data_IF_957400962785
#
_entry.id   IF_957400962785
#
_cell.length_a   1.000
_cell.length_b   1.000
_cell.length_c   1.000
_cell.angle_alpha   90.00
_cell.angle_beta   90.00
_cell.angle_gamma   90.00
#
_symmetry.space_group_name_H-M   'P 1'
#
loop_
_entity.id
_entity.type
_entity.pdbx_description
1 polymer ?
#
# COMPACT_ATOMS: atom_id res chain seq x y z
N UNK A 1 -6.43 12.65 11.39
CA UNK A 1 -5.15 11.90 10.44
C UNK A 1 -4.69 11.54 9.44
N UNK A 2 -3.73 12.02 9.20
CA UNK A 2 -3.53 12.70 7.63
C UNK A 2 -3.65 11.48 6.76
N UNK A 3 -3.61 10.31 7.00
CA UNK A 3 -3.84 8.78 6.19
C UNK A 3 -5.13 8.71 6.00
N UNK A 4 -6.74 9.11 7.01
CA UNK A 4 -7.89 9.21 6.86
C UNK A 4 -8.21 10.13 5.58
N UNK A 5 -7.62 11.50 5.60
CA UNK A 5 -8.05 12.73 4.83
C UNK A 5 -7.47 12.14 3.13
N UNK A 6 -6.41 11.43 2.83
CA UNK A 6 -6.05 11.06 1.89
C UNK A 6 -6.83 9.84 1.50
N UNK A 7 -7.06 9.51 2.50
CA UNK A 7 -8.36 7.54 1.36
C UNK A 7 -9.35 8.76 1.55
N UNK A 8 -9.97 9.80 2.09
CA UNK A 8 -11.46 10.12 1.65
C UNK A 8 -11.18 11.36 0.15
N UNK A 9 -10.14 11.55 0.19
CA UNK A 9 -9.70 12.57 -1.41
C UNK A 9 -9.85 11.70 -2.64
N UNK A 10 -9.27 10.81 -2.47
CA UNK A 10 -8.87 10.01 -3.21
C UNK A 10 -9.79 8.47 -3.33
N UNK A 11 -10.67 8.50 -2.61
CA UNK A 11 -12.51 7.31 -2.77
C UNK A 11 -12.00 6.26 -2.10
N UNK A 12 -10.98 6.01 -1.55
CA UNK A 12 -10.84 4.64 -1.07
C UNK A 12 -11.39 4.17 0.05
N UNK A 13 -12.08 5.04 0.68
CA UNK A 13 -12.89 4.94 1.80
C UNK A 13 -14.68 3.97 1.62
N UNK A 14 -14.45 3.81 -0.25
CA UNK A 14 -15.47 3.45 -0.56
C UNK A 14 -15.48 1.65 -0.29
N UNK A 15 -14.04 1.53 -0.55
CA UNK A 15 -13.68 -0.25 -0.56
C UNK A 15 -12.60 -0.72 0.74
N UNK A 16 -12.08 0.24 1.05
CA UNK A 16 -11.36 -0.24 2.46
C UNK A 16 -11.58 0.83 3.41
N UNK A 17 -11.55 0.40 4.77
CA UNK A 17 -11.22 0.95 6.05
C UNK A 17 -9.75 0.86 5.82
N UNK A 18 -9.44 2.05 7.03
CA UNK A 18 -7.83 2.18 7.51
C UNK A 18 -7.02 1.29 7.97
N UNK A 19 -7.68 0.23 8.37
CA UNK A 19 -7.61 -0.96 9.34
C UNK A 19 -6.88 -2.06 7.83
N UNK A 20 -8.14 -2.56 7.18
CA UNK A 20 -7.97 -3.13 6.28
C UNK A 20 -6.91 -2.71 5.15
N UNK A 21 -7.05 -1.08 4.86
CA UNK A 21 -6.01 -1.09 3.90
C UNK A 21 -4.58 -1.73 4.82
N UNK A 22 -4.52 -1.07 6.31
CA UNK A 22 -2.83 -1.31 6.56
C UNK A 22 -2.57 -2.57 6.97
N UNK A 23 -3.64 -3.59 6.87
CA UNK A 23 -3.53 -5.03 6.55
C UNK A 23 -3.03 -5.33 5.90
N UNK A 24 -3.46 -5.11 4.55
CA UNK A 24 -2.93 -5.33 3.32
C UNK A 24 -1.36 -4.54 3.02
N UNK A 25 -0.99 -3.74 3.08
CA UNK A 25 0.29 -3.10 3.04
C UNK A 25 1.38 -3.87 4.31
N UNK A 26 0.84 -4.25 4.78
CA UNK A 26 1.77 -5.32 6.19
C UNK A 26 2.24 -6.23 5.84
N UNK A 27 1.20 -6.92 4.32
CA UNK A 27 1.57 -8.16 3.59
C UNK A 27 3.02 -8.34 3.09
N UNK A 28 3.52 -6.72 2.70
CA UNK A 28 4.32 -6.89 1.48
C UNK A 28 5.43 -6.76 2.42
N UNK A 29 6.56 -7.49 1.92
CA UNK A 29 7.78 -7.52 2.95
C UNK A 29 9.35 -6.75 2.33
N UNK A 30 9.29 -5.93 2.29
CA UNK A 30 10.61 -5.39 2.30
C UNK A 30 11.89 -6.33 2.67
N UNK A 31 12.58 -6.61 1.66
CA UNK A 31 14.19 -7.20 1.80
C UNK A 31 14.95 -6.45 1.17
N UNK A 32 15.97 -6.16 2.51
CA UNK A 32 17.75 -5.73 2.22
C UNK A 32 18.32 -6.97 1.95
N UNK A 33 19.03 -6.72 0.41
CA UNK A 33 20.14 -7.30 -0.63
C UNK A 33 21.93 -7.16 0.54
N UNK A 34 22.21 -7.67 0.11
CA UNK A 34 23.62 -7.84 0.61
C UNK A 34 24.09 -6.65 0.04
N UNK A 35 24.09 -6.31 -1.40
CA UNK A 35 24.65 -5.22 -2.01
C UNK A 35 24.28 -4.03 -1.52
N UNK A 36 22.99 -3.93 -0.60
CA UNK A 36 21.99 -2.68 0.55
C UNK A 36 21.21 -2.09 -0.50
N UNK A 37 20.98 -2.96 -1.71
CA UNK A 37 19.59 -2.67 -2.48
C UNK A 37 18.09 -3.26 -1.59
N UNK A 38 17.31 -2.39 -1.86
CA UNK A 38 15.81 -3.14 -1.47
C UNK A 38 15.25 -3.80 -2.14
N UNK A 39 14.54 -4.73 -2.34
CA UNK A 39 13.33 -5.41 -2.84
C UNK A 39 12.23 -5.46 -2.41
N UNK A 40 11.09 -5.43 -2.80
CA UNK A 40 9.39 -6.01 -2.30
C UNK A 40 9.04 -7.25 -2.29
N UNK A 41 8.45 -7.96 -1.76
CA UNK A 41 7.62 -8.91 -1.98
C UNK A 41 6.65 -9.05 -3.42
N UNK A 42 5.99 -9.95 -4.40
CA UNK A 42 5.62 -9.88 -5.31
C UNK A 42 4.18 -8.74 -4.71
N UNK A 43 3.43 -8.31 -5.35
CA UNK A 43 2.31 -7.41 -4.76
C UNK A 43 0.97 -8.31 -5.46
N UNK A 44 0.67 -8.65 -4.70
CA UNK A 44 -1.29 -9.17 -5.22
C UNK A 44 -1.92 -8.66 -5.69
N UNK A 45 -2.84 -8.61 -6.43
CA UNK A 45 -3.70 -7.62 -7.74
C UNK A 45 -4.41 -6.31 -7.29
N UNK A 46 -4.72 -6.89 -5.22
CA UNK A 46 -5.40 -6.46 -4.41
C UNK A 46 -4.25 -4.90 -3.56
N UNK A 47 -3.17 -5.30 -3.35
CA UNK A 47 -2.18 -4.19 -3.31
C UNK A 47 -1.72 -3.28 -4.22
N UNK A 48 -1.81 -4.14 -5.49
CA UNK A 48 -1.63 -3.13 -6.67
C UNK A 48 -2.57 -1.80 -6.86
N UNK A 49 -3.75 -2.67 -6.73
CA UNK A 49 -5.19 -1.26 -6.70
C UNK A 49 -4.76 -0.49 -5.59
N UNK A 50 -4.69 -0.70 -4.31
CA UNK A 50 -4.17 -0.08 -3.38
C UNK A 50 -3.01 0.88 -3.24
N UNK A 51 -2.31 0.47 -4.22
CA UNK A 51 -1.04 1.71 -4.38
C UNK A 51 -1.22 2.08 -5.67
N UNK A 52 -1.27 1.99 -6.26
CA UNK A 52 -1.83 3.00 -7.43
C UNK A 52 -3.32 4.27 -7.28
N UNK A 53 -4.09 3.64 -6.41
CA UNK A 53 -4.71 4.30 -5.70
C UNK A 53 -4.33 5.58 -4.74
N UNK A 54 -3.17 4.84 -4.20
CA UNK A 54 -2.46 6.26 -3.06
C UNK A 54 -0.92 6.94 -3.91
N UNK A 55 -1.15 6.45 -5.25
CA UNK A 55 0.16 7.07 -6.36
C UNK A 55 1.21 6.66 -5.80
N UNK A 56 1.22 5.15 -5.40
CA UNK A 56 3.08 4.89 -4.60
C UNK A 56 3.19 3.79 -5.47
N UNK A 57 3.07 3.33 -6.52
CA UNK A 57 3.41 2.76 -7.77
C UNK A 57 3.04 3.10 -9.17
N UNK A 58 3.98 3.32 -10.10
CA UNK A 58 4.35 3.88 -11.23
C UNK A 58 3.67 3.31 -12.59
#
# INVERSE_FOLDING_TARGET
>A
MRLLNIMKEKGILKDYTVESLLLELEKIKKIELENGESIVTELTRKQREIMEKLNLCA
#
